data_IF_184379009142
#
_entry.id   IF_184379009142
#
_cell.length_a   1.000
_cell.length_b   1.000
_cell.length_c   1.000
_cell.angle_alpha   90.00
_cell.angle_beta   90.00
_cell.angle_gamma   90.00
#
_symmetry.space_group_name_H-M   'P 1'
#
loop_
_entity.id
_entity.type
_entity.pdbx_description
1 polymer ?
#
# COMPACT_ATOMS: atom_id res chain seq x y z
N UNK A 1 -17.69 14.44 -3.86
CA UNK A 1 -16.22 14.81 -4.62
C UNK A 1 -16.05 14.07 -5.81
N UNK A 2 -15.56 14.67 -7.24
CA UNK A 2 -14.89 13.33 -8.12
C UNK A 2 -13.20 13.19 -7.29
N UNK A 3 -13.59 11.65 -7.83
CA UNK A 3 -12.84 10.60 -7.33
C UNK A 3 -11.08 10.83 -7.91
N UNK A 4 -9.87 11.29 -7.10
CA UNK A 4 -9.03 11.16 -7.59
C UNK A 4 -8.12 9.74 -7.73
N UNK A 5 -7.23 9.92 -8.91
CA UNK A 5 -6.55 9.02 -8.79
C UNK A 5 -5.06 9.14 -9.17
N UNK A 6 -3.97 8.32 -8.87
CA UNK A 6 -2.78 9.04 -9.31
C UNK A 6 -1.75 7.52 -9.94
N UNK A 7 -1.57 7.58 -10.91
CA UNK A 7 -1.16 6.09 -11.37
C UNK A 7 0.73 6.67 -11.36
N UNK A 8 1.40 5.86 -10.87
CA UNK A 8 3.06 5.76 -10.31
C UNK A 8 3.62 5.40 -11.18
N UNK A 9 4.97 5.86 -11.95
CA UNK A 9 5.28 5.33 -12.86
C UNK A 9 6.82 5.14 -12.69
N UNK A 10 7.76 4.24 -12.43
CA UNK A 10 8.84 3.94 -12.22
C UNK A 10 9.63 3.17 -13.28
N UNK A 11 11.11 4.11 -13.51
CA UNK A 11 11.74 3.64 -14.29
C UNK A 11 13.28 3.58 -13.79
N UNK A 12 13.54 2.17 -13.80
CA UNK A 12 15.07 1.76 -13.68
C UNK A 12 15.19 1.37 -12.43
N UNK A 13 16.37 0.78 -12.02
CA UNK A 13 16.44 0.57 -10.20
C UNK A 13 16.20 1.02 -9.76
N UNK A 14 17.25 2.08 -9.47
CA UNK A 14 17.12 3.44 -8.13
C UNK A 14 15.88 3.46 -8.36
N UNK A 15 14.86 3.82 -9.55
CA UNK A 15 13.60 4.67 -9.11
C UNK A 15 12.54 3.17 -8.30
N UNK A 16 12.81 2.24 -8.78
CA UNK A 16 12.27 0.95 -8.12
C UNK A 16 12.57 0.87 -6.62
N UNK A 17 14.12 0.73 -6.66
CA UNK A 17 14.50 0.67 -4.79
C UNK A 17 13.75 1.86 -4.03
N UNK A 18 13.52 3.16 -4.51
CA UNK A 18 12.83 4.05 -3.43
C UNK A 18 11.48 3.79 -3.98
N UNK A 19 11.14 3.76 -4.97
CA UNK A 19 9.44 3.02 -5.31
C UNK A 19 8.78 1.96 -4.15
N UNK A 20 9.91 0.72 -3.69
CA UNK A 20 9.92 0.17 -2.41
C UNK A 20 9.71 0.67 -1.84
N UNK A 21 10.77 1.16 -1.13
CA UNK A 21 10.45 2.38 0.52
C UNK A 21 9.25 3.07 0.66
N UNK A 22 9.26 3.68 -0.75
CA UNK A 22 7.84 4.73 -0.64
C UNK A 22 6.16 3.90 -0.45
N UNK A 23 6.59 3.05 -1.45
CA UNK A 23 4.67 1.94 -1.00
C UNK A 23 5.25 0.98 0.22
N UNK A 24 6.25 0.88 0.73
CA UNK A 24 6.07 0.11 2.11
C UNK A 24 5.57 1.29 3.37
N UNK A 25 6.38 2.36 2.98
CA UNK A 25 6.06 4.13 4.22
C UNK A 25 4.20 3.97 4.03
N UNK A 26 4.00 3.77 2.61
CA UNK A 26 2.18 4.41 2.28
C UNK A 26 1.68 3.47 3.31
N UNK A 27 2.11 1.90 2.91
CA UNK A 27 1.35 0.53 3.64
C UNK A 27 0.92 0.73 4.89
N UNK A 28 2.38 1.58 5.46
CA UNK A 28 2.34 1.60 7.20
C UNK A 28 1.52 2.61 7.92
N UNK A 29 0.73 3.32 6.73
CA UNK A 29 -0.24 4.28 7.53
C UNK A 29 -1.83 3.87 6.76
N UNK A 30 -1.80 2.69 6.40
CA UNK A 30 -3.09 2.30 6.71
C UNK A 30 -3.59 2.06 8.30
N UNK A 31 -4.77 2.76 8.39
CA UNK A 31 -5.37 2.39 9.86
C UNK A 31 -6.66 0.97 9.52
N UNK A 32 -6.29 0.00 10.24
CA UNK A 32 -7.35 -1.30 10.00
C UNK A 32 -8.20 -1.35 11.33
N UNK A 33 -9.25 -1.28 11.27
CA UNK A 33 -10.76 -1.51 12.29
C UNK A 33 -10.16 -2.37 13.04
N UNK A 34 -10.58 -2.68 14.62
CA UNK A 34 -10.04 -3.11 15.33
C UNK A 34 -10.49 -4.73 15.32
N UNK A 35 -11.52 -5.10 14.06
CA UNK A 35 -12.57 -5.80 13.83
C UNK A 35 -11.99 -6.70 12.99
N UNK A 36 -11.07 -6.49 12.04
CA UNK A 36 -10.33 -6.83 10.70
C UNK A 36 -8.83 -7.19 11.39
N UNK A 37 -8.68 -7.28 12.03
CA UNK A 37 -7.04 -7.98 12.72
C UNK A 37 -7.29 -9.30 13.28
N UNK A 38 -6.28 -10.32 13.21
CA UNK A 38 -6.67 -11.40 13.67
C UNK A 38 -6.49 -11.42 14.96
N UNK A 39 -7.00 -12.42 16.53
CA UNK A 39 -7.09 -12.51 17.63
C UNK A 39 -5.19 -12.50 18.03
N UNK A 40 -5.32 -11.52 18.69
CA UNK A 40 -3.84 -11.61 18.75
C UNK A 40 -2.50 -10.72 18.52
N UNK A 41 -3.15 -9.52 17.20
CA UNK A 41 -2.24 -8.73 16.61
C UNK A 41 -2.42 -7.62 17.47
N UNK A 42 -1.48 -7.11 18.09
CA UNK A 42 -1.26 -5.41 18.64
C UNK A 42 -0.96 -5.15 17.06
N UNK A 43 -2.57 -3.95 17.09
CA UNK A 43 -1.98 -2.75 16.44
C UNK A 43 -1.64 -1.98 17.11
N UNK A 44 -0.89 -1.10 16.61
CA UNK A 44 0.37 0.15 17.13
C UNK A 44 -0.79 1.28 17.69
N UNK A 45 -2.17 1.06 17.22
CA UNK A 45 -3.54 1.75 17.26
C UNK A 45 -4.20 0.61 18.73
N UNK A 46 -3.80 0.45 19.47
CA UNK A 46 -4.72 -0.22 19.84
C UNK A 46 -5.40 0.72 20.75
N UNK A 47 -4.75 1.77 21.21
CA UNK A 47 -5.28 2.99 22.26
C UNK A 47 -5.68 4.14 21.78
N UNK A 48 -5.70 3.89 19.77
CA UNK A 48 -6.25 5.36 19.11
C UNK A 48 -7.58 5.60 19.69
N UNK A 49 -8.24 6.72 19.25
CA UNK A 49 -9.28 6.88 19.25
C UNK A 49 -10.12 6.55 17.94
N UNK A 50 -11.22 5.09 18.11
CA UNK A 50 -11.67 4.81 16.92
C UNK A 50 -12.25 5.61 15.56
N UNK A 51 -12.19 7.05 16.28
CA UNK A 51 -12.64 8.51 15.26
C UNK A 51 -11.64 9.13 14.72
N UNK A 52 -9.99 9.08 14.68
CA UNK A 52 -9.25 9.49 14.15
C UNK A 52 -9.15 9.52 12.30
N UNK A 53 -9.60 10.29 11.93
CA UNK A 53 -9.71 10.79 10.22
C UNK A 53 -8.03 10.44 10.01
N UNK A 54 -7.85 9.50 8.84
CA UNK A 54 -6.83 8.44 8.20
C UNK A 54 -5.84 10.10 7.50
N UNK A 55 -4.65 9.67 8.20
CA UNK A 55 -3.19 10.78 7.60
C UNK A 55 -3.10 11.19 6.40
N UNK A 56 -3.96 10.14 5.57
CA UNK A 56 -3.97 10.23 3.72
C UNK A 56 -5.17 9.81 3.34
N UNK A 57 -5.42 9.76 2.19
CA UNK A 57 -6.84 9.09 1.58
C UNK A 57 -6.04 8.50 0.79
N UNK A 58 -6.12 6.88 0.72
CA UNK A 58 -5.65 5.44 0.16
C UNK A 58 -6.24 4.95 -0.96
N UNK A 59 -7.71 5.52 -1.27
CA UNK A 59 -7.99 5.08 -2.57
C UNK A 59 -7.41 6.15 -4.16
N UNK A 60 -6.23 6.99 -3.32
CA UNK A 60 -6.19 7.83 -4.20
C UNK A 60 -4.78 7.04 -5.39
N UNK A 61 -4.15 6.16 -4.27
CA UNK A 61 -2.84 5.78 -4.71
C UNK A 61 -2.93 3.69 -4.72
N UNK A 62 -4.05 3.40 -4.14
CA UNK A 62 -4.44 1.70 -4.05
C UNK A 62 -5.59 1.74 -4.74
N UNK A 63 -5.82 0.61 -4.76
CA UNK A 63 -7.28 -0.36 -5.94
C UNK A 63 -7.53 -0.95 -5.26
N UNK A 64 -8.47 -1.17 -4.66
CA UNK A 64 -9.14 -2.17 -3.99
C UNK A 64 -9.69 -3.49 -4.19
N UNK A 65 -9.30 -4.77 -3.98
CA UNK A 65 -9.60 -5.82 -4.92
C UNK A 65 -9.51 -7.04 -3.83
N UNK A 66 -10.03 -8.13 -4.10
CA UNK A 66 -10.09 -9.59 -3.40
C UNK A 66 -9.13 -10.75 -3.16
N UNK A 67 -8.30 -11.40 -2.73
CA UNK A 67 -7.52 -12.67 -2.87
C UNK A 67 -8.53 -13.44 -3.59
N UNK A 68 -8.36 -14.54 -3.95
CA UNK A 68 -8.59 -15.72 -3.86
C UNK A 68 -9.34 -16.70 -2.88
N UNK A 69 -8.93 -16.18 -2.09
CA UNK A 69 -9.51 -16.50 -0.32
C UNK A 69 -10.40 -15.89 0.48
N UNK A 70 -10.86 -14.47 -0.70
CA UNK A 70 -11.64 -13.26 0.24
C UNK A 70 -11.48 -12.72 0.63
N UNK A 71 -10.07 -12.46 1.46
CA UNK A 71 -9.52 -11.83 2.08
C UNK A 71 -9.57 -10.57 1.21
N UNK A 72 -9.66 -9.14 1.88
CA UNK A 72 -9.54 -7.74 0.92
C UNK A 72 -7.62 -7.53 0.73
N UNK A 73 -7.88 -7.12 0.02
CA UNK A 73 -6.57 -6.53 -0.83
C UNK A 73 -6.56 -5.10 -1.85
N UNK A 74 -4.99 -4.17 -1.06
CA UNK A 74 -4.98 -3.09 -1.53
C UNK A 74 -4.15 -2.85 -2.47
N UNK A 75 -4.02 -3.33 -3.94
CA UNK A 75 -2.84 -2.73 -5.02
C UNK A 75 -2.64 -1.79 -5.08
N UNK A 76 -0.88 -1.40 -5.12
CA UNK A 76 -0.95 0.17 -5.40
C UNK A 76 -1.25 0.29 -7.11
N UNK A 77 -1.43 1.69 -7.21
CA UNK A 77 -1.57 1.77 -8.77
C UNK A 77 -0.31 2.32 -9.00
N UNK A 78 0.64 1.33 -9.37
CA UNK A 78 1.89 1.24 -9.91
C UNK A 78 2.26 0.55 -11.11
N UNK A 79 3.19 0.77 -12.00
CA UNK A 79 4.11 0.56 -13.19
C UNK A 79 5.36 0.55 -12.82
N UNK A 80 6.07 -0.66 -12.22
CA UNK A 80 7.59 -0.56 -12.52
C UNK A 80 8.17 -1.20 -13.64
N UNK A 81 9.08 -0.49 -13.97
CA UNK A 81 9.77 -0.68 -15.06
C UNK A 81 10.88 -0.92 -14.81
N UNK A 82 11.49 -2.22 -15.62
CA UNK A 82 12.88 -2.70 -15.90
C UNK A 82 13.43 -3.21 -17.15
N UNK A 83 14.95 -2.52 -17.08
CA UNK A 83 15.77 -3.42 -17.99
C UNK A 83 16.18 -5.35 -18.08
N UNK A 84 16.06 -5.81 -19.28
CA UNK A 84 16.59 -7.55 -18.60
C UNK A 84 16.93 -7.91 -18.21
N UNK A 85 18.47 -7.31 -17.57
CA UNK A 85 19.63 -7.05 -17.45
C UNK A 85 19.03 -6.94 -15.28
N UNK A 86 18.67 -6.50 -15.31
CA UNK A 86 17.96 -6.03 -14.03
C UNK A 86 16.64 -6.49 -13.64
N UNK A 87 15.86 -7.41 -14.30
CA UNK A 87 15.21 -8.36 -14.17
C UNK A 87 15.45 -9.15 -12.57
N UNK A 88 14.27 -9.05 -11.40
CA UNK A 88 14.98 -9.50 -10.24
C UNK A 88 15.55 -9.04 -9.15
N UNK A 89 16.00 -8.05 -9.15
CA UNK A 89 17.16 -6.83 -8.54
C UNK A 89 16.05 -6.33 -7.19
N UNK A 90 14.69 -6.38 -7.83
CA UNK A 90 13.93 -5.99 -6.55
C UNK A 90 13.65 -7.06 -5.40
N UNK A 91 13.88 -6.31 -4.52
CA UNK A 91 13.45 -7.09 -3.53
C UNK A 91 12.61 -6.23 -2.63
N UNK A 92 11.07 -6.93 -2.59
CA UNK A 92 9.45 -6.09 -1.42
C UNK A 92 9.72 -7.08 -0.39
#
# INVERSE_FOLDING_TARGET
MPQKEIIYLSFGSFSNHISTHFWNQQQSYFTYDQSDLPSGSTSRDRDAPQDDEPLIDHDVSFQAGQALAGQDTYNPRAILFETHQEFGALRM
#
